data_IF_198689589064
#
_entry.id   IF_198689589064
#
_cell.length_a   1.000
_cell.length_b   1.000
_cell.length_c   1.000
_cell.angle_alpha   90.00
_cell.angle_beta   90.00
_cell.angle_gamma   90.00
#
_symmetry.space_group_name_H-M   'P 1'
#
loop_
_entity.id
_entity.type
_entity.pdbx_description
1 polymer ?
#
# COMPACT_ATOMS: atom_id res chain seq x y z
N UNK A 1 14.59 17.89 -8.17
CA UNK A 1 13.61 17.20 -7.08
C UNK A 1 14.06 15.70 -6.42
N UNK A 2 14.71 14.78 -6.87
CA UNK A 2 15.85 13.92 -6.63
C UNK A 2 16.80 14.42 -6.27
N UNK A 3 17.61 13.34 -5.20
CA UNK A 3 18.88 12.99 -5.53
C UNK A 3 19.67 12.22 -6.60
N UNK A 4 20.60 13.82 -7.33
CA UNK A 4 20.40 13.34 -8.61
C UNK A 4 21.36 14.15 -9.24
N UNK A 5 22.55 13.70 -10.22
CA UNK A 5 23.53 14.39 -10.86
C UNK A 5 23.24 14.92 -12.34
N UNK A 6 21.88 15.80 -12.82
CA UNK A 6 22.11 15.90 -14.11
C UNK A 6 23.17 16.14 -15.49
N UNK A 7 24.31 16.28 -14.63
CA UNK A 7 25.28 16.15 -15.27
C UNK A 7 26.40 14.79 -16.36
N UNK A 8 25.38 13.92 -15.44
CA UNK A 8 26.08 12.57 -15.64
C UNK A 8 24.68 11.68 -16.57
N UNK A 9 25.55 11.15 -17.41
CA UNK A 9 24.50 9.89 -18.14
C UNK A 9 23.05 9.49 -17.13
N UNK A 10 22.20 9.52 -17.71
CA UNK A 10 20.96 8.92 -16.96
C UNK A 10 20.97 9.76 -15.74
N UNK A 11 21.27 10.33 -15.37
CA UNK A 11 21.39 11.19 -14.44
C UNK A 11 22.19 11.03 -12.91
N UNK A 12 22.82 10.36 -13.25
CA UNK A 12 23.87 9.29 -12.39
C UNK A 12 23.60 8.29 -11.89
N UNK A 13 21.84 8.26 -12.01
CA UNK A 13 21.61 6.50 -11.96
C UNK A 13 22.17 5.34 -12.66
N UNK A 14 22.64 4.51 -11.53
CA UNK A 14 23.63 3.23 -12.59
C UNK A 14 22.77 1.76 -12.51
N UNK A 15 21.46 1.74 -12.21
CA UNK A 15 20.74 0.92 -12.34
C UNK A 15 19.04 1.06 -12.68
N UNK A 16 18.54 0.37 -13.06
CA UNK A 16 17.02 0.55 -12.81
C UNK A 16 16.45 0.80 -11.34
N UNK A 17 17.20 -0.35 -10.20
CA UNK A 17 16.73 0.00 -9.07
C UNK A 17 17.36 1.04 -8.25
N UNK A 18 18.46 1.66 -8.80
CA UNK A 18 19.46 2.98 -8.20
C UNK A 18 18.04 3.63 -8.42
N UNK A 19 17.30 4.06 -9.83
CA UNK A 19 16.43 4.79 -9.96
C UNK A 19 15.19 4.69 -9.42
N UNK A 20 14.69 3.19 -9.32
CA UNK A 20 13.20 2.95 -8.73
C UNK A 20 13.51 3.20 -7.31
N UNK A 21 14.77 3.38 -6.12
CA UNK A 21 14.56 3.45 -5.40
C UNK A 21 15.39 4.91 -5.09
N UNK A 22 15.09 6.05 -5.64
CA UNK A 22 15.50 7.45 -5.48
C UNK A 22 15.02 7.71 -4.43
N UNK A 23 15.79 8.72 -4.01
CA UNK A 23 15.78 9.72 -3.26
C UNK A 23 15.14 11.32 -3.24
N UNK A 24 14.52 11.52 -2.23
CA UNK A 24 13.96 13.23 -2.25
C UNK A 24 15.14 13.78 -1.75
N UNK A 25 15.77 15.05 -2.05
CA UNK A 25 16.01 15.99 -1.70
C UNK A 25 15.75 16.73 -0.43
N UNK A 26 16.32 17.16 0.57
CA UNK A 26 16.01 17.24 1.99
C UNK A 26 14.45 18.87 1.65
N UNK A 27 13.78 18.98 1.70
CA UNK A 27 12.58 19.55 2.02
C UNK A 27 12.09 19.69 0.94
N UNK A 28 12.18 18.37 -0.18
CA UNK A 28 11.18 17.82 -1.44
C UNK A 28 9.49 17.49 -0.53
N UNK A 29 8.54 17.68 -0.82
CA UNK A 29 7.46 16.42 -0.58
C UNK A 29 7.24 17.12 1.21
N UNK A 30 7.13 18.17 1.95
CA UNK A 30 7.20 17.55 3.22
C UNK A 30 6.00 16.90 3.56
N UNK A 31 5.82 16.73 4.66
CA UNK A 31 4.04 15.82 5.15
C UNK A 31 3.30 16.79 6.03
N UNK A 32 1.76 16.24 5.07
CA UNK A 32 0.76 16.73 5.23
C UNK A 32 0.73 17.43 6.76
N UNK A 33 -0.06 17.81 7.15
CA UNK A 33 -0.10 17.71 8.72
C UNK A 33 0.78 17.09 10.07
N UNK A 34 1.91 18.05 9.77
CA UNK A 34 3.28 17.41 10.51
C UNK A 34 3.23 18.07 12.18
N UNK A 35 3.02 17.32 12.76
CA UNK A 35 2.35 17.70 14.48
C UNK A 35 1.12 17.69 14.65
N UNK A 36 0.09 17.18 13.66
CA UNK A 36 -1.61 16.95 13.82
C UNK A 36 -1.44 15.11 14.02
N UNK A 37 -1.71 15.04 15.29
CA UNK A 37 -1.83 13.05 15.35
C UNK A 37 -3.49 13.12 15.18
N UNK A 38 -3.81 13.47 14.16
CA UNK A 38 -4.78 13.08 13.62
C UNK A 38 -4.78 12.85 12.03
N UNK A 39 -4.08 13.73 11.38
CA UNK A 39 -3.80 13.95 9.82
C UNK A 39 -3.26 11.82 10.07
N UNK A 40 -3.78 11.43 9.01
CA UNK A 40 -3.77 10.47 8.38
C UNK A 40 -3.38 11.05 6.95
N UNK A 41 -1.86 10.75 6.63
CA UNK A 41 -1.23 11.15 5.12
C UNK A 41 -1.31 9.55 4.26
N UNK A 42 -1.45 9.54 2.82
CA UNK A 42 -0.89 8.50 1.76
C UNK A 42 0.48 8.17 2.50
N UNK A 43 0.90 7.33 2.84
CA UNK A 43 1.73 6.69 3.13
C UNK A 43 2.79 6.53 1.69
N UNK A 44 2.11 6.41 0.43
CA UNK A 44 3.35 7.08 -1.28
C UNK A 44 3.18 7.55 -1.76
N UNK A 45 3.58 7.94 -3.00
CA UNK A 45 2.98 9.06 -4.10
C UNK A 45 1.64 8.33 -4.84
N UNK A 46 0.88 7.77 -4.29
CA UNK A 46 -0.21 6.87 -5.18
C UNK A 46 -1.62 7.49 -5.63
N UNK A 47 -1.67 6.65 -6.35
CA UNK A 47 -3.23 7.45 -7.03
C UNK A 47 -4.50 6.46 -6.58
N UNK A 48 -5.18 7.16 -5.70
CA UNK A 48 -6.44 6.53 -5.06
C UNK A 48 -6.99 5.49 -5.85
N UNK A 49 -7.34 4.17 -5.60
CA UNK A 49 -7.94 3.24 -6.39
C UNK A 49 -9.33 3.22 -5.98
N UNK A 50 -9.59 2.79 -4.48
CA UNK A 50 -10.51 2.19 -3.85
C UNK A 50 -10.71 2.82 -2.51
N UNK A 51 -12.29 3.20 -1.99
CA UNK A 51 -12.13 3.53 -0.48
C UNK A 51 -13.34 2.42 -0.06
N UNK A 52 -13.17 1.66 0.63
CA UNK A 52 -13.96 0.49 1.03
C UNK A 52 -14.13 1.27 3.29
N UNK A 53 -15.35 0.87 3.42
CA UNK A 53 -16.23 1.00 4.86
C UNK A 53 -16.33 -0.35 5.01
N UNK A 54 -16.35 -0.35 6.57
CA UNK A 54 -16.75 -1.52 7.26
C UNK A 54 -16.30 -2.82 6.71
N UNK A 55 -14.87 -2.87 6.95
CA UNK A 55 -14.17 -4.06 6.61
C UNK A 55 -14.34 -5.37 6.94
N UNK A 56 -14.55 -6.21 6.26
CA UNK A 56 -15.73 -7.36 6.86
C UNK A 56 -13.93 -8.41 7.02
N UNK A 57 -14.09 -9.50 8.34
CA UNK A 57 -12.97 -10.42 8.29
C UNK A 57 -13.43 -11.24 7.06
N UNK A 58 -14.08 -11.65 6.84
CA UNK A 58 -14.10 -12.37 5.56
C UNK A 58 -15.55 -12.08 4.76
N UNK A 59 -15.28 -12.20 3.58
CA UNK A 59 -16.30 -11.45 2.40
C UNK A 59 -16.60 -12.07 1.60
N UNK A 60 -17.59 -12.52 0.75
CA UNK A 60 -17.81 -13.18 -0.61
C UNK A 60 -17.80 -12.15 -2.07
N UNK A 61 -17.38 -13.07 -3.04
CA UNK A 61 -17.18 -12.69 -4.14
C UNK A 61 -18.66 -12.31 -4.71
N UNK A 62 -18.89 -11.27 -5.29
CA UNK A 62 -19.94 -11.08 -6.37
C UNK A 62 -19.23 -10.16 -7.60
N UNK A 63 -19.56 -10.92 -8.90
CA UNK A 63 -18.84 -10.96 -10.15
C UNK A 63 -18.52 -9.38 -10.62
N UNK A 64 -18.50 -8.64 -9.51
CA UNK A 64 -18.08 -7.03 -9.95
C UNK A 64 -17.76 -6.33 -8.95
N UNK A 65 -17.78 -6.51 -7.98
CA UNK A 65 -17.32 -5.49 -6.84
C UNK A 65 -16.22 -6.66 -6.24
N UNK A 66 -14.96 -6.82 -6.13
CA UNK A 66 -14.04 -7.69 -5.18
C UNK A 66 -13.76 -6.52 -3.95
N UNK A 67 -14.94 -7.55 -2.93
CA UNK A 67 -14.99 -7.09 -1.51
C UNK A 67 -13.47 -7.56 -0.57
N UNK A 68 -13.36 -6.33 0.28
CA UNK A 68 -11.46 -7.16 1.01
C UNK A 68 -12.12 -8.38 2.12
N UNK A 69 -11.41 -8.88 1.64
CA UNK A 69 -11.53 -10.09 3.39
C UNK A 69 -9.76 -9.69 3.64
N UNK A 70 -10.18 -9.37 5.21
CA UNK A 70 -9.24 -8.74 6.04
C UNK A 70 -8.12 -10.38 6.32
N UNK A 71 -8.78 -11.38 6.49
CA UNK A 71 -8.42 -12.88 6.48
C UNK A 71 -7.12 -12.72 5.34
N UNK A 72 -7.85 -12.40 4.25
CA UNK A 72 -6.80 -12.87 3.01
C UNK A 72 -5.49 -11.43 2.67
N UNK A 73 -5.93 -10.67 3.30
CA UNK A 73 -5.17 -9.17 3.30
C UNK A 73 -4.19 -9.72 4.02
N UNK A 74 -4.41 -10.07 5.25
CA UNK A 74 -3.52 -10.44 6.80
C UNK A 74 -2.69 -11.73 6.72
N UNK A 75 -2.87 -12.58 5.55
CA UNK A 75 -2.55 -14.17 5.38
C UNK A 75 -2.84 -14.81 6.75
N UNK A 76 -2.18 -15.81 6.41
CA UNK A 76 -2.76 -17.34 7.14
C UNK A 76 -1.60 -16.91 8.78
N UNK A 77 -2.26 -17.37 9.68
CA UNK A 77 -1.89 -17.13 10.99
C UNK A 77 -1.89 -16.25 11.65
N UNK A 78 -2.88 -15.34 11.01
CA UNK A 78 -3.60 -13.46 11.64
C UNK A 78 -4.57 -13.11 11.72
N UNK A 79 -5.36 -14.24 12.03
CA UNK A 79 -6.42 -13.90 12.16
C UNK A 79 -7.38 -13.43 13.37
N UNK A 80 -6.31 -13.67 14.56
CA UNK A 80 -6.60 -12.19 15.34
C UNK A 80 -6.16 -10.25 14.92
N UNK A 81 -5.54 -11.08 14.20
CA UNK A 81 -5.33 -9.49 14.12
C UNK A 81 -5.85 -8.84 12.47
N UNK A 82 -6.77 -9.94 12.00
CA UNK A 82 -8.16 -9.63 10.86
C UNK A 82 -8.72 -8.93 11.74
N UNK A 83 -9.23 -9.51 12.71
CA UNK A 83 -10.42 -9.51 13.41
C UNK A 83 -10.86 -8.25 14.11
N UNK A 84 -9.28 -7.60 14.50
CA UNK A 84 -9.26 -6.66 15.19
C UNK A 84 -9.42 -5.39 13.70
N UNK A 85 -9.24 -5.18 12.46
CA UNK A 85 -9.51 -4.83 11.49
C UNK A 85 -11.17 -4.70 11.63
N UNK A 86 -11.68 -5.25 12.05
CA UNK A 86 -12.92 -5.67 11.35
C UNK A 86 -13.88 -4.55 12.16
N UNK A 87 -14.96 -3.77 10.41
CA UNK A 87 -15.29 -2.80 10.88
C UNK A 87 -14.70 -1.16 10.36
N UNK A 88 -13.14 -1.73 9.94
CA UNK A 88 -12.56 -0.72 10.09
C UNK A 88 -12.57 0.22 8.13
N UNK A 89 -11.70 0.74 8.07
CA UNK A 89 -11.72 1.31 6.72
C UNK A 89 -10.69 0.76 5.66
N UNK A 90 -10.67 0.45 4.57
CA UNK A 90 -9.48 -0.08 3.61
C UNK A 90 -9.58 1.51 2.68
N UNK A 91 -8.41 2.11 2.66
CA UNK A 91 -7.79 3.01 1.20
C UNK A 91 -6.73 1.97 0.56
N UNK A 92 -7.40 1.86 -0.63
CA UNK A 92 -6.14 0.97 -1.64
C UNK A 92 -5.97 2.72 -2.71
N UNK A 93 -4.56 2.47 -3.07
CA UNK A 93 -4.26 2.97 -3.78
C UNK A 93 -3.61 2.39 -5.11
N UNK A 94 -3.61 2.91 -5.91
CA UNK A 94 -2.07 2.57 -7.02
C UNK A 94 -0.83 3.06 -7.25
N UNK A 95 0.31 2.76 -6.97
CA UNK A 95 1.89 3.08 -7.76
C UNK A 95 2.16 2.98 -8.72
N UNK A 96 2.50 3.98 -9.87
CA UNK A 96 2.79 3.26 -11.15
C UNK A 96 4.07 3.31 -11.03
N UNK A 97 4.67 2.07 -11.99
CA UNK A 97 6.83 1.92 -12.12
C UNK A 97 7.01 3.18 -11.85
N UNK A 98 7.01 4.27 -12.72
CA UNK A 98 7.51 5.55 -12.97
C UNK A 98 7.54 6.48 -11.84
N UNK A 99 6.69 6.31 -10.74
CA UNK A 99 6.27 7.45 -9.60
C UNK A 99 7.22 7.08 -8.63
N UNK A 100 7.32 7.75 -7.41
CA UNK A 100 8.59 7.62 -6.41
C UNK A 100 7.82 6.58 -5.35
N UNK A 101 8.77 5.53 -5.01
CA UNK A 101 8.45 4.17 -5.02
C UNK A 101 8.88 3.99 -3.18
N UNK A 102 9.31 5.09 -2.58
CA UNK A 102 9.50 5.31 -1.21
C UNK A 102 7.99 5.12 -0.57
N UNK A 103 7.83 4.79 0.48
CA UNK A 103 6.85 5.03 1.52
C UNK A 103 7.18 5.24 2.85
N UNK A 104 6.25 6.19 3.95
CA UNK A 104 6.46 6.25 5.08
C UNK A 104 5.64 6.13 5.60
N UNK A 105 5.24 6.38 7.21
CA UNK A 105 4.19 5.65 8.11
C UNK A 105 3.11 6.75 8.18
N UNK A 106 1.90 6.42 7.27
CA UNK A 106 0.88 7.14 7.69
C UNK A 106 0.42 8.04 8.66
N UNK A 107 0.85 7.56 9.60
CA UNK A 107 0.25 8.38 10.79
C UNK A 107 1.44 8.05 11.71
N UNK A 108 1.93 8.79 12.88
CA UNK A 108 1.99 8.98 14.19
C UNK A 108 2.09 7.89 14.86
N UNK A 109 3.29 6.99 15.52
CA UNK A 109 2.30 5.76 16.29
C UNK A 109 3.96 5.02 16.24
N UNK A 110 4.03 3.80 17.59
CA UNK A 110 4.56 2.86 17.15
C UNK A 110 4.36 1.77 16.11
N UNK A 111 5.49 1.22 15.84
CA UNK A 111 5.18 -0.03 14.69
C UNK A 111 4.95 -1.22 15.89
N UNK A 112 4.16 -1.76 15.75
CA UNK A 112 3.73 -3.12 16.59
C UNK A 112 3.98 -4.48 16.14
N UNK A 113 3.94 -4.70 14.83
CA UNK A 113 4.13 -6.02 14.28
C UNK A 113 4.25 -5.37 12.86
N UNK A 114 5.83 -6.56 12.09
CA UNK A 114 6.12 -6.58 10.86
C UNK A 114 6.20 -7.94 10.36
N UNK A 115 5.61 -8.43 9.18
CA UNK A 115 5.99 -9.43 8.49
C UNK A 115 6.12 -9.50 6.96
N UNK A 116 6.16 -10.49 6.19
CA UNK A 116 5.85 -11.07 5.12
C UNK A 116 4.57 -11.77 4.95
N UNK A 117 4.04 -11.78 3.60
CA UNK A 117 3.30 -12.93 3.32
C UNK A 117 2.79 -13.17 2.21
N UNK A 118 3.49 -14.38 1.78
CA UNK A 118 3.94 -15.15 0.72
C UNK A 118 2.83 -15.12 -0.30
N UNK A 119 3.32 -14.98 -1.88
CA UNK A 119 2.40 -14.56 -2.91
C UNK A 119 3.03 -14.28 -3.91
N UNK A 120 2.28 -14.01 -5.07
CA UNK A 120 2.82 -13.73 -6.33
C UNK A 120 3.32 -12.40 -6.52
N UNK A 121 4.66 -12.37 -7.70
CA UNK A 121 5.13 -11.53 -7.83
C UNK A 121 4.41 -10.54 -8.77
N UNK A 122 3.90 -11.33 -9.92
CA UNK A 122 3.34 -10.74 -11.16
C UNK A 122 2.31 -11.70 -11.42
N UNK A 123 0.98 -10.86 -10.89
CA UNK A 123 -0.11 -11.57 -11.59
C UNK A 123 -1.36 -10.79 -11.64
N UNK A 124 -2.51 -11.47 -12.50
CA UNK A 124 -3.84 -10.60 -13.05
C UNK A 124 -5.22 -12.24 -13.07
N UNK A 125 -5.88 -10.48 -12.56
CA UNK A 125 -7.15 -11.90 -12.68
C UNK A 125 -7.39 -12.78 -14.34
N UNK A 126 -7.45 -13.42 -14.43
CA UNK A 126 -8.01 -14.22 -15.95
C UNK A 126 -9.15 -13.48 -16.34
N UNK A 127 -9.06 -13.11 -18.07
CA UNK A 127 -9.79 -12.72 -18.64
C UNK A 127 -9.95 -13.46 -19.74
N UNK A 128 -11.13 -13.17 -20.61
CA UNK A 128 -11.68 -13.94 -22.06
C UNK A 128 -10.78 -13.04 -22.91
N UNK A 129 -10.05 -13.88 -23.73
CA UNK A 129 -9.34 -12.97 -24.71
C UNK A 129 -7.69 -12.24 -24.38
N UNK A 130 -7.85 -10.92 -24.86
CA UNK A 130 -6.43 -10.39 -24.59
C UNK A 130 -6.90 -8.98 -23.98
N UNK A 131 -6.39 -8.75 -22.62
CA UNK A 131 -6.55 -7.71 -22.24
C UNK A 131 -5.39 -7.21 -21.91
N UNK A 132 -5.20 -5.84 -22.79
CA UNK A 132 -4.05 -5.26 -22.16
C UNK A 132 -4.13 -4.40 -20.62
N UNK A 133 -5.21 -4.31 -20.31
CA UNK A 133 -5.39 -3.42 -18.85
C UNK A 133 -5.75 -4.63 -17.98
N UNK A 134 -5.48 -5.86 -18.12
CA UNK A 134 -5.68 -6.66 -16.91
C UNK A 134 -4.47 -6.80 -15.62
N UNK A 135 -3.80 -5.89 -15.81
CA UNK A 135 -2.72 -5.75 -15.01
C UNK A 135 -3.14 -4.85 -13.80
N UNK A 136 -4.24 -3.65 -14.32
CA UNK A 136 -4.39 -2.18 -13.86
C UNK A 136 -6.20 -2.81 -13.37
N UNK A 137 -6.41 -3.36 -13.84
CA UNK A 137 -7.67 -3.80 -13.52
C UNK A 137 -7.43 -5.27 -12.43
N UNK A 138 -7.03 -5.53 -12.21
CA UNK A 138 -6.67 -6.53 -11.32
C UNK A 138 -6.21 -6.65 -9.90
N UNK A 139 -6.61 -5.10 -9.79
CA UNK A 139 -6.15 -4.55 -8.42
C UNK A 139 -6.60 -5.28 -7.14
N UNK A 140 -7.80 -5.47 -7.02
CA UNK A 140 -8.41 -5.99 -5.96
C UNK A 140 -8.27 -7.58 -5.93
N UNK A 141 -7.94 -8.42 -6.90
CA UNK A 141 -7.07 -9.16 -7.04
C UNK A 141 -6.00 -9.42 -6.23
N UNK A 142 -4.97 -8.35 -6.83
CA UNK A 142 -3.55 -8.37 -6.44
C UNK A 142 -3.22 -8.84 -4.70
N UNK A 143 -4.69 -7.76 -4.43
CA UNK A 143 -4.35 -7.36 -2.52
C UNK A 143 -4.44 -8.49 -1.95
N UNK A 144 -5.20 -9.42 -2.43
CA UNK A 144 -5.22 -10.86 -1.47
C UNK A 144 -4.15 -12.05 -1.87
N UNK A 145 -3.83 -11.78 -3.67
CA UNK A 145 -2.78 -12.61 -3.87
C UNK A 145 -1.16 -11.94 -4.39
N UNK A 146 -0.93 -11.15 -3.93
CA UNK A 146 0.95 -10.64 -4.35
C UNK A 146 0.98 -10.95 -3.26
N UNK A 147 2.71 -11.08 -3.39
CA UNK A 147 3.67 -11.09 -2.17
C UNK A 147 3.66 -9.62 -1.61
N UNK A 148 4.02 -9.73 -0.58
CA UNK A 148 3.52 -8.43 0.75
C UNK A 148 4.09 -8.19 1.91
N UNK A 149 4.32 -7.07 2.41
CA UNK A 149 4.52 -7.13 3.66
C UNK A 149 3.57 -6.35 4.07
N UNK A 150 3.12 -6.48 5.65
CA UNK A 150 2.54 -5.90 6.55
C UNK A 150 2.96 -5.14 7.50
N UNK A 151 2.48 -3.82 7.96
CA UNK A 151 3.77 -3.08 9.00
C UNK A 151 2.13 -2.66 9.83
N UNK A 152 2.12 -2.64 10.91
CA UNK A 152 0.66 -2.53 11.86
C UNK A 152 1.66 -1.24 12.67
N UNK A 153 0.93 0.15 12.89
CA UNK A 153 1.03 0.61 13.79
C UNK A 153 -0.14 1.31 14.77
N UNK A 154 0.73 1.15 16.19
CA UNK A 154 -0.21 1.80 17.15
C UNK A 154 -0.35 3.31 17.16
N UNK A 155 -0.98 3.98 16.70
CA UNK A 155 -1.32 5.10 16.46
C UNK A 155 -1.26 6.13 18.05
N UNK A 156 -0.39 7.30 17.72
CA UNK A 156 -0.35 8.10 19.30
C UNK A 156 -1.94 8.60 19.57
N UNK A 157 -2.64 9.00 18.51
CA UNK A 157 -3.90 9.72 19.07
C UNK A 157 -5.04 8.26 18.68
N UNK A 158 -5.34 7.85 20.05
CA UNK A 158 -6.72 6.81 20.29
C UNK A 158 -7.67 6.89 19.30
N UNK A 159 -8.03 8.29 18.92
CA UNK A 159 -9.60 8.06 17.62
C UNK A 159 -8.48 7.52 16.65
N UNK A 160 -8.19 7.98 16.33
CA UNK A 160 -7.25 6.66 15.29
C UNK A 160 -6.80 5.27 15.06
N UNK A 161 -6.62 5.04 16.49
CA UNK A 161 -6.06 3.35 16.48
C UNK A 161 -4.95 3.21 16.18
N UNK A 162 -5.35 1.74 15.42
CA UNK A 162 -4.46 1.11 14.88
C UNK A 162 -4.71 1.32 13.45
N UNK A 163 -3.46 1.63 12.47
CA UNK A 163 -3.23 1.14 11.18
C UNK A 163 -2.16 0.32 10.75
N UNK A 164 -2.88 -0.12 9.33
CA UNK A 164 -1.84 -1.18 8.77
C UNK A 164 -1.44 -0.83 7.31
N UNK A 165 -0.49 -0.62 7.11
CA UNK A 165 0.30 -0.83 5.53
C UNK A 165 0.63 -1.89 5.43
N UNK A 166 0.30 -2.46 4.08
CA UNK A 166 0.09 -3.86 3.43
C UNK A 166 0.56 -3.44 1.74
#
# INVERSE_FOLDING_TARGET
QFLCDPSQPYWGFTSWNDFFTRRLRAGMRPVAGEGDGKCIVSACEAVPYNISHDARYEDTFWIKAQPYSLRDIFGPGKAQLAERFAGGSIYQAFLSAYNYHRWHAPVTGTIVDTYHVDGTYYSCAESEGADPEGLNDSQGYSVAMAARAVITIACDDPAVGTVACV
#
